data_IF_257722877846
#
_entry.id   IF_257722877846
#
_cell.length_a   1.000
_cell.length_b   1.000
_cell.length_c   1.000
_cell.angle_alpha   90.00
_cell.angle_beta   90.00
_cell.angle_gamma   90.00
#
_symmetry.space_group_name_H-M   'P 1'
#
loop_
_entity.id
_entity.type
_entity.pdbx_description
1 polymer ?
#
# COMPACT_ATOMS: atom_id res chain seq x y z
N UNK A 1 8.98 -12.07 14.61
CA UNK A 1 7.86 -11.31 15.13
C UNK A 1 8.42 -9.90 14.36
N UNK A 2 7.52 -9.03 13.79
CA UNK A 2 7.65 -8.12 12.83
C UNK A 2 6.63 -7.63 12.24
N UNK A 3 6.58 -9.26 11.18
CA UNK A 3 5.29 -9.27 10.28
C UNK A 3 4.42 -9.92 10.94
N UNK A 4 2.92 -9.38 10.95
CA UNK A 4 1.58 -10.08 11.97
C UNK A 4 0.71 -10.07 10.27
N UNK A 5 0.11 -11.40 9.59
CA UNK A 5 -0.06 -11.92 8.86
C UNK A 5 -0.86 -12.42 9.14
N UNK A 6 -2.74 -12.01 8.99
CA UNK A 6 -3.70 -12.88 8.81
C UNK A 6 -3.82 -14.15 8.26
N UNK A 7 -3.99 -15.51 8.86
CA UNK A 7 -3.59 -16.74 8.30
C UNK A 7 -4.87 -16.57 6.89
N UNK A 8 -5.96 -15.59 7.21
CA UNK A 8 -6.99 -15.61 6.18
C UNK A 8 -7.04 -14.90 5.26
N UNK A 9 -6.03 -14.15 4.87
CA UNK A 9 -4.56 -13.07 3.98
C UNK A 9 -4.80 -14.06 3.09
N UNK A 10 -4.80 -13.10 1.82
CA UNK A 10 -4.69 -13.67 0.56
C UNK A 10 -3.59 -13.24 -0.28
N UNK A 11 -2.42 -13.77 -0.55
CA UNK A 11 -1.55 -13.19 -0.74
C UNK A 11 -1.14 -13.91 -1.87
N UNK A 12 -0.22 -13.43 -3.20
CA UNK A 12 -0.07 -14.01 -4.69
C UNK A 12 1.15 -14.21 -4.51
N UNK A 13 1.67 -14.38 -5.56
CA UNK A 13 3.10 -14.95 -5.83
C UNK A 13 4.47 -13.49 -6.07
N UNK A 14 5.73 -13.64 -5.73
CA UNK A 14 6.83 -12.60 -5.94
C UNK A 14 6.31 -11.45 -5.02
N UNK A 15 5.72 -11.70 -3.93
CA UNK A 15 5.59 -10.14 -3.14
C UNK A 15 6.91 -10.60 -2.31
N UNK A 16 7.38 -9.24 -2.40
CA UNK A 16 8.87 -8.65 -1.43
C UNK A 16 8.33 -8.07 0.00
N UNK A 17 9.20 -8.52 0.64
CA UNK A 17 8.59 -7.68 2.37
C UNK A 17 10.29 -7.57 2.36
N UNK A 18 10.31 -5.80 2.54
CA UNK A 18 11.98 -5.78 2.90
C UNK A 18 11.95 -4.98 3.95
N UNK A 19 13.07 -5.61 5.16
CA UNK A 19 13.07 -5.32 6.45
C UNK A 19 11.28 -5.38 7.15
N UNK A 20 10.71 -6.10 7.06
CA UNK A 20 9.40 -6.93 7.31
C UNK A 20 9.11 -6.38 9.02
N UNK A 21 10.13 -5.42 9.51
CA UNK A 21 9.51 -4.84 10.98
C UNK A 21 8.02 -3.85 11.05
N UNK A 22 7.37 -4.58 11.65
CA UNK A 22 5.97 -4.14 12.01
C UNK A 22 4.97 -4.04 10.93
N UNK A 23 5.34 -4.79 9.84
CA UNK A 23 4.19 -5.16 8.30
C UNK A 23 3.04 -5.98 9.39
N UNK A 24 1.88 -5.06 9.35
CA UNK A 24 0.58 -6.12 9.79
C UNK A 24 -0.53 -5.67 8.07
N UNK A 25 -0.70 -6.99 8.28
CA UNK A 25 -1.62 -7.14 6.82
C UNK A 25 -3.27 -7.71 7.93
N UNK A 26 -3.95 -7.06 7.04
CA UNK A 26 -5.58 -7.96 8.17
C UNK A 26 -5.85 -9.07 7.49
N UNK A 27 -7.22 -9.57 8.06
CA UNK A 27 -7.83 -10.39 7.59
C UNK A 27 -8.47 -11.11 6.46
N UNK A 28 -9.05 -9.68 5.81
CA UNK A 28 -9.47 -9.68 4.66
C UNK A 28 -8.78 -9.53 3.50
N UNK A 29 -7.52 -8.66 3.75
CA UNK A 29 -6.49 -8.40 2.67
C UNK A 29 -6.15 -8.85 1.42
N UNK A 30 -6.16 -8.60 0.63
CA UNK A 30 -5.78 -9.44 -1.02
C UNK A 30 -4.61 -8.61 -1.88
N UNK A 31 -3.56 -9.38 -1.25
CA UNK A 31 -2.29 -8.86 -2.40
C UNK A 31 -2.07 -9.81 -3.29
N UNK A 32 -2.06 -9.19 -4.09
CA UNK A 32 -1.50 -9.28 -5.73
C UNK A 32 -0.35 -10.20 -6.10
N UNK A 33 0.21 -10.47 -7.07
CA UNK A 33 1.75 -10.75 -7.57
C UNK A 33 2.80 -9.06 -7.51
N UNK A 34 3.33 -9.62 -7.30
CA UNK A 34 5.03 -8.70 -7.12
C UNK A 34 4.48 -7.44 -6.56
N UNK A 35 3.71 -7.42 -5.41
CA UNK A 35 4.01 -6.37 -4.85
C UNK A 35 5.16 -6.08 -3.97
N UNK A 36 5.77 -5.21 -3.58
CA UNK A 36 7.02 -4.82 -2.43
C UNK A 36 6.19 -4.04 -1.70
N UNK A 37 6.75 -4.31 -0.45
CA UNK A 37 6.15 -3.87 1.48
C UNK A 37 7.32 -3.88 1.41
N UNK A 38 7.39 -2.49 2.22
CA UNK A 38 8.18 -1.86 2.90
C UNK A 38 8.38 -2.01 4.69
N UNK A 39 8.85 -1.31 5.49
CA UNK A 39 8.68 -1.70 6.98
C UNK A 39 8.00 -0.60 7.33
N UNK A 40 6.74 -1.04 8.37
CA UNK A 40 6.14 -0.38 8.93
C UNK A 40 4.74 -0.81 8.18
N UNK A 41 4.66 -1.27 7.16
CA UNK A 41 3.47 -1.02 6.23
C UNK A 41 2.28 -1.76 7.18
N UNK A 42 0.92 -0.67 7.12
CA UNK A 42 -0.41 -1.89 7.64
C UNK A 42 -1.52 -1.94 6.62
N UNK A 43 -2.01 -3.05 6.70
CA UNK A 43 -3.63 -2.91 5.65
C UNK A 43 -4.30 -3.25 6.68
N UNK A 44 -5.01 -2.22 7.40
CA UNK A 44 -5.73 -2.54 8.40
C UNK A 44 -7.57 -2.07 7.43
N UNK A 45 -8.52 -2.59 9.12
CA UNK A 45 -9.76 -2.24 8.56
C UNK A 45 -10.33 -1.47 9.38
N UNK A 46 -11.61 -0.88 8.94
CA UNK A 46 -11.90 0.61 9.66
C UNK A 46 -12.85 0.39 10.95
N UNK A 47 -12.48 -1.22 11.60
CA UNK A 47 -13.17 -1.55 12.54
C UNK A 47 -14.73 -1.42 12.84
N UNK A 48 -15.82 -0.93 11.71
CA UNK A 48 -17.25 -0.17 11.91
C UNK A 48 -17.82 -1.63 11.19
N UNK A 49 -17.08 -2.43 10.22
CA UNK A 49 -17.29 -3.12 9.91
C UNK A 49 -17.52 -4.61 9.55
N UNK A 50 -18.59 -5.21 9.48
CA UNK A 50 -18.01 -6.96 9.60
C UNK A 50 -18.16 -7.15 8.03
N UNK A 51 -17.30 -8.70 7.85
CA UNK A 51 -16.67 -9.25 6.51
C UNK A 51 -15.72 -8.36 5.97
N UNK A 52 -15.78 -8.12 4.25
CA UNK A 52 -15.14 -7.97 3.89
C UNK A 52 -14.41 -5.84 3.86
N UNK A 53 -13.00 -6.21 4.53
CA UNK A 53 -12.92 -4.38 5.37
C UNK A 53 -11.62 -4.14 5.22
N UNK A 54 -10.94 -4.88 4.40
CA UNK A 54 -9.50 -4.78 4.51
C UNK A 54 -8.87 -4.71 2.99
N UNK A 55 -7.84 -3.64 3.09
CA UNK A 55 -7.40 -3.15 1.37
C UNK A 55 -7.27 -4.17 -0.06
N UNK A 56 -7.56 -4.01 -0.71
CA UNK A 56 -7.46 -4.90 -2.16
C UNK A 56 -5.78 -4.64 -2.96
N UNK A 57 -4.95 -4.95 -2.58
CA UNK A 57 -3.64 -4.30 -3.61
C UNK A 57 -3.34 -5.12 -4.61
N UNK A 58 -3.53 -4.10 -5.78
CA UNK A 58 -3.40 -5.31 -7.05
C UNK A 58 -1.87 -5.69 -7.62
N UNK A 59 -1.48 -6.04 -8.18
CA UNK A 59 -0.40 -6.52 -9.04
C UNK A 59 0.59 -5.44 -8.71
N UNK A 60 1.90 -5.56 -8.97
CA UNK A 60 3.01 -4.63 -9.04
C UNK A 60 3.12 -3.40 -8.36
N UNK A 61 1.92 -3.26 -7.21
CA UNK A 61 2.23 -2.18 -6.16
C UNK A 61 3.14 -2.02 -5.63
N UNK A 62 3.66 -0.49 -5.30
CA UNK A 62 4.86 -0.35 -4.22
C UNK A 62 4.22 0.47 -2.89
N UNK A 63 4.42 -0.23 -1.95
CA UNK A 63 3.66 -0.11 -0.33
C UNK A 63 5.34 0.35 0.40
N UNK A 64 5.45 2.21 0.08
CA UNK A 64 6.55 2.23 1.11
C UNK A 64 6.36 2.48 1.98
N UNK A 65 7.83 2.74 3.12
CA UNK A 65 7.50 2.67 4.97
C UNK A 65 6.68 3.14 4.76
N UNK A 66 5.90 2.88 6.66
CA UNK A 66 5.27 3.63 7.48
C UNK A 66 4.00 3.82 6.58
N UNK A 67 3.21 3.20 5.55
CA UNK A 67 2.44 3.38 5.02
C UNK A 67 0.98 2.87 5.29
N UNK A 68 -0.18 3.85 5.74
CA UNK A 68 -0.81 2.74 6.27
C UNK A 68 -2.35 3.13 5.52
N UNK A 69 -2.69 2.23 4.93
CA UNK A 69 -4.04 1.84 4.08
C UNK A 69 -5.18 1.30 4.76
N UNK A 70 -6.23 2.25 4.93
CA UNK A 70 -7.28 1.44 5.55
C UNK A 70 -9.05 1.17 5.02
N UNK A 71 -9.23 0.49 5.11
CA UNK A 71 -10.95 -0.04 4.79
C UNK A 71 -10.81 -0.73 3.43
N UNK A 72 -11.58 -1.34 2.86
CA UNK A 72 -12.22 -1.96 1.89
C UNK A 72 -11.56 -1.29 0.99
N UNK A 73 -10.68 -1.02 0.52
CA UNK A 73 -9.98 0.14 -0.70
C UNK A 73 -9.58 -0.57 -1.69
N UNK A 74 -9.16 -0.45 -2.98
CA UNK A 74 -8.59 -0.78 -4.17
C UNK A 74 -7.38 -0.05 -4.13
N UNK A 75 -5.91 -0.56 -4.13
CA UNK A 75 -5.06 0.35 -4.76
C UNK A 75 -4.87 -0.37 -6.09
N UNK A 76 -4.68 0.37 -7.28
CA UNK A 76 -4.93 -0.11 -8.47
C UNK A 76 -3.39 -0.35 -8.70
N UNK A 77 -3.35 -0.94 -10.04
CA UNK A 77 -2.05 -1.99 -10.78
C UNK A 77 -1.17 -1.22 -10.73
N UNK A 78 0.26 -1.50 -10.27
CA UNK A 78 1.43 -0.57 -10.87
C UNK A 78 1.69 0.80 -10.04
N UNK A 79 0.41 1.20 -9.30
CA UNK A 79 0.26 1.70 -8.03
C UNK A 79 1.71 1.87 -6.96
N UNK A 80 1.72 3.20 -6.44
CA UNK A 80 3.09 3.60 -5.58
C UNK A 80 2.38 4.23 -4.66
N UNK A 81 2.69 4.19 -2.76
CA UNK A 81 2.08 4.76 -2.19
C UNK A 81 3.66 4.95 -1.55
N UNK A 82 3.23 6.61 -1.16
CA UNK A 82 4.82 6.94 -0.67
C UNK A 82 4.74 6.64 1.14
N UNK A 83 6.25 6.86 1.54
CA UNK A 83 6.52 6.89 2.86
C UNK A 83 5.72 7.52 4.02
N UNK A 84 4.42 7.18 4.61
CA UNK A 84 4.51 7.33 5.87
C UNK A 84 2.97 8.22 5.61
N UNK A 85 2.43 7.66 4.44
CA UNK A 85 0.91 7.95 3.99
C UNK A 85 -0.11 7.50 4.66
N UNK A 86 -1.49 7.91 4.26
CA UNK A 86 -2.51 7.03 4.75
C UNK A 86 -3.95 7.43 3.80
N UNK A 87 -3.94 6.42 3.41
CA UNK A 87 -4.89 5.72 2.12
C UNK A 87 -6.06 5.56 2.71
N UNK A 88 -7.14 6.29 2.44
CA UNK A 88 -8.75 6.60 2.86
C UNK A 88 -9.48 5.93 1.54
N UNK A 89 -9.21 5.99 0.77
CA UNK A 89 -10.08 5.46 -0.37
C UNK A 89 -9.46 4.91 -1.80
N UNK A 90 -9.76 4.87 -3.03
CA UNK A 90 -9.23 3.76 -4.02
C UNK A 90 -8.18 4.71 -4.58
N UNK A 91 -7.30 4.64 -5.38
CA UNK A 91 -5.96 4.56 -5.81
C UNK A 91 -5.69 4.29 -7.27
N UNK A 92 -5.97 5.13 -8.52
CA UNK A 92 -5.77 4.26 -9.74
C UNK A 92 -4.60 3.89 -9.88
N UNK A 93 -4.47 3.14 -11.00
CA UNK A 93 -4.07 2.21 -12.05
C UNK A 93 -2.51 3.09 -12.03
N UNK A 94 -1.49 2.80 -11.92
CA UNK A 94 -0.44 3.55 -12.39
C UNK A 94 0.23 4.91 -11.52
N UNK A 95 -0.89 4.99 -10.54
CA UNK A 95 -0.49 6.90 -10.08
C UNK A 95 0.05 6.55 -8.67
N UNK A 96 1.01 7.57 -8.34
CA UNK A 96 1.82 7.77 -7.10
C UNK A 96 0.93 8.97 -6.12
N UNK A 97 0.24 8.04 -4.90
CA UNK A 97 -0.24 9.04 -3.87
C UNK A 97 0.79 9.05 -2.54
N UNK A 98 0.45 10.49 -2.38
CA UNK A 98 1.41 10.89 -1.01
C UNK A 98 0.32 11.42 -0.04
N UNK A 99 0.69 11.68 1.45
CA UNK A 99 0.68 12.44 2.38
C UNK A 99 -0.91 11.78 3.01
N UNK A 100 -1.65 13.03 3.96
CA UNK A 100 -2.52 12.09 4.82
C UNK A 100 -3.16 13.21 4.98
N UNK A 101 -4.85 13.25 4.26
CA UNK A 101 -4.90 11.73 3.52
C UNK A 101 -4.33 11.78 2.31
N UNK A 102 -3.68 10.59 1.63
CA UNK A 102 -2.74 10.46 0.48
C UNK A 102 -3.39 10.80 -0.50
N UNK A 103 -3.48 11.77 -1.29
CA UNK A 103 -3.60 12.26 -2.32
C UNK A 103 -2.77 12.14 -4.37
N UNK A 104 -3.08 12.33 -4.84
CA UNK A 104 -2.27 12.02 -6.11
C UNK A 104 -1.40 12.86 -6.30
N UNK A 105 -0.40 12.47 -6.60
CA UNK A 105 1.02 13.48 -6.57
C UNK A 105 0.88 13.79 -8.56
N UNK A 106 0.87 15.03 -8.85
CA UNK A 106 0.62 15.76 -10.12
C UNK A 106 2.24 15.25 -10.84
N UNK A 107 1.84 14.75 -11.88
CA UNK A 107 3.35 14.66 -12.49
C UNK A 107 2.49 15.20 -13.97
N UNK A 108 3.52 16.80 -13.74
CA UNK A 108 3.20 17.74 -14.76
C UNK A 108 4.04 17.03 -15.73
N UNK A 109 2.98 16.75 -17.06
CA UNK A 109 3.35 16.26 -18.22
C UNK A 109 4.21 15.74 -18.42
N UNK A 110 4.16 14.11 -17.10
CA UNK A 110 4.59 13.22 -17.13
C UNK A 110 6.64 13.16 -16.58
N UNK A 111 6.51 14.41 -15.82
CA UNK A 111 7.66 14.87 -15.85
C UNK A 111 8.43 15.05 -14.28
N UNK A 112 8.30 13.90 -13.28
CA UNK A 112 9.02 14.31 -12.15
C UNK A 112 10.13 14.22 -12.03
N UNK A 113 11.08 14.75 -12.09
CA UNK A 113 12.36 14.49 -11.36
C UNK A 113 12.55 13.29 -10.29
N UNK A 114 13.61 12.46 -11.07
CA UNK A 114 14.20 11.15 -10.32
C UNK A 114 14.19 11.79 -8.90
N UNK A 115 14.99 12.50 -8.31
CA UNK A 115 15.30 12.65 -6.73
C UNK A 115 14.01 13.30 -6.16
N UNK A 116 13.00 13.87 -6.93
CA UNK A 116 11.76 14.13 -6.21
C UNK A 116 10.76 12.65 -5.83
N UNK A 117 11.29 11.77 -6.93
CA UNK A 117 10.16 10.54 -7.00
C UNK A 117 10.89 9.43 -5.77
N UNK A 118 12.68 9.65 -5.51
CA UNK A 118 13.27 8.98 -4.47
C UNK A 118 12.48 9.60 -2.73
N UNK A 119 12.58 10.53 -3.04
CA UNK A 119 11.70 11.72 -1.71
C UNK A 119 10.76 11.42 -1.66
N UNK A 120 10.10 11.07 -2.66
CA UNK A 120 8.50 10.73 -2.02
C UNK A 120 7.83 9.13 -2.11
N UNK A 121 9.07 8.45 -2.10
CA UNK A 121 8.50 6.77 -1.62
C UNK A 121 9.87 6.42 -1.03
N UNK A 122 10.73 7.10 -0.37
CA UNK A 122 11.30 6.70 0.83
C UNK A 122 11.21 6.91 1.63
#
# INVERSE_FOLDING_TARGET
>A
YGVDIHPAAKLGKGIMIDHGTGVVIGETSVIEDNVSIFQGVTLGGTGKENGDRHPKVREGVLLSASSTILGNVEIGKNAKIAAGSVVLSDVREGTTVAGVPAKEVNQVSGHVPADEIDHLIE
#
